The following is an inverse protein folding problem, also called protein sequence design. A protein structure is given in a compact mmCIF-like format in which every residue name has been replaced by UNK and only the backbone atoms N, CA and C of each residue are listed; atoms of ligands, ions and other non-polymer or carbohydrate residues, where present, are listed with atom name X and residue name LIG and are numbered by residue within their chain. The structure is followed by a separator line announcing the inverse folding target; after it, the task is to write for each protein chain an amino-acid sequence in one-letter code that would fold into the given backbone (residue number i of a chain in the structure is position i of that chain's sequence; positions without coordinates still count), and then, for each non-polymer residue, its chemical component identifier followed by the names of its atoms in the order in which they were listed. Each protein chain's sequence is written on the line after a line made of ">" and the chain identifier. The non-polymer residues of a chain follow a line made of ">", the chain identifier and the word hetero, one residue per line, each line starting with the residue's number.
data_IF_566950882073
#
_entry.id   IF_566950882073
#
_cell.length_a   1.000
_cell.length_b   1.000
_cell.length_c   1.000
_cell.angle_alpha   90.00
_cell.angle_beta   90.00
_cell.angle_gamma   90.00
#
_symmetry.space_group_name_H-M   'P 1'
#
loop_
_entity.id
_entity.type
_entity.pdbx_description
1 polymer ?
#
# COMPACT_ATOMS: atom_id res chain seq x y z
N UNK A 1 -40.69 -4.86 -35.11
CA UNK A 1 -40.27 -6.13 -34.21
C UNK A 1 -39.54 -6.31 -33.00
N UNK A 2 -40.25 -6.63 -31.95
CA UNK A 2 -39.01 -6.78 -30.77
C UNK A 2 -37.65 -6.72 -30.39
N UNK A 3 -37.12 -7.36 -31.72
CA UNK A 3 -35.84 -7.84 -31.71
C UNK A 3 -35.25 -6.19 -32.51
N UNK A 4 -35.82 -5.95 -33.43
CA UNK A 4 -35.37 -4.48 -33.88
C UNK A 4 -35.07 -3.43 -32.96
N UNK A 5 -36.18 -3.06 -32.48
CA UNK A 5 -36.23 -2.02 -31.20
C UNK A 5 -34.98 -2.49 -30.17
N UNK A 6 -34.62 -3.25 -30.20
CA UNK A 6 -33.65 -4.05 -29.04
C UNK A 6 -32.29 -3.96 -29.63
N UNK A 7 -32.26 -3.86 -30.59
CA UNK A 7 -30.55 -3.59 -31.54
C UNK A 7 -30.93 -1.88 -31.68
N UNK A 8 -31.77 -1.40 -32.20
CA UNK A 8 -31.78 0.13 -32.07
C UNK A 8 -31.40 0.39 -30.53
N UNK A 9 -31.74 -0.04 -29.55
CA UNK A 9 -31.22 0.44 -28.01
C UNK A 9 -29.42 0.13 -28.20
N UNK A 10 -29.36 -1.22 -27.87
CA UNK A 10 -28.31 -1.30 -28.08
C UNK A 10 -27.09 -1.07 -28.89
N UNK A 11 -27.05 -0.48 -30.08
CA UNK A 11 -26.39 0.46 -30.53
C UNK A 11 -26.29 1.87 -30.21
N UNK A 12 -27.37 2.43 -29.49
CA UNK A 12 -27.46 3.64 -28.90
C UNK A 12 -26.72 3.50 -28.12
N UNK A 13 -26.73 2.72 -26.87
CA UNK A 13 -25.86 2.44 -25.64
C UNK A 13 -24.57 2.05 -25.98
N UNK A 14 -24.32 1.41 -26.80
CA UNK A 14 -22.97 1.64 -27.29
C UNK A 14 -22.30 2.21 -27.81
N UNK A 15 -22.61 3.11 -28.61
CA UNK A 15 -22.34 4.55 -29.05
C UNK A 15 -22.38 6.08 -28.18
N UNK A 16 -22.93 5.23 -27.22
CA UNK A 16 -22.77 6.16 -25.98
C UNK A 16 -21.65 6.15 -25.45
N UNK A 17 -21.05 4.79 -24.76
CA UNK A 17 -20.39 4.45 -23.82
C UNK A 17 -18.61 4.49 -25.24
N UNK A 18 -18.88 4.56 -26.30
CA UNK A 18 -17.76 4.54 -26.60
C UNK A 18 -17.52 6.34 -26.92
N UNK A 19 -18.37 6.88 -27.26
CA UNK A 19 -18.62 8.49 -27.00
C UNK A 19 -17.67 9.08 -25.29
N UNK A 20 -18.66 8.41 -24.42
CA UNK A 20 -17.75 8.83 -23.16
C UNK A 20 -16.53 8.55 -22.92
N UNK A 21 -16.13 6.87 -23.66
CA UNK A 21 -14.40 6.63 -23.32
C UNK A 21 -13.11 7.56 -24.15
N UNK A 22 -14.11 7.82 -25.33
CA UNK A 22 -13.37 8.97 -26.06
C UNK A 22 -12.84 10.16 -25.43
N UNK A 23 -13.99 11.11 -24.56
CA UNK A 23 -14.23 12.39 -24.20
C UNK A 23 -13.24 11.90 -23.19
N UNK A 24 -13.23 10.70 -22.02
CA UNK A 24 -12.26 10.15 -21.43
C UNK A 24 -10.54 10.34 -21.67
N UNK A 25 -10.36 9.80 -22.88
CA UNK A 25 -9.05 9.70 -23.10
C UNK A 25 -8.44 10.96 -23.74
N UNK A 26 -9.39 11.64 -23.85
CA UNK A 26 -8.98 12.94 -24.92
C UNK A 26 -9.21 14.28 -23.74
N UNK A 27 -9.50 14.16 -22.80
CA UNK A 27 -9.56 14.75 -21.61
C UNK A 27 -7.83 14.31 -20.32
N UNK A 28 -7.65 12.91 -20.30
CA UNK A 28 -6.41 12.64 -19.89
C UNK A 28 -5.17 13.22 -20.78
N UNK A 29 -5.08 12.69 -21.78
CA UNK A 29 -4.28 13.09 -22.97
C UNK A 29 -3.94 14.65 -23.17
N UNK A 30 -4.70 15.66 -22.38
CA UNK A 30 -4.99 17.15 -22.24
C UNK A 30 -4.17 16.60 -20.70
N UNK A 31 -4.08 16.11 -20.51
CA UNK A 31 -3.31 16.79 -18.71
C UNK A 31 -1.84 15.67 -18.98
N UNK A 32 -1.65 14.54 -19.23
CA UNK A 32 -0.86 13.95 -19.27
C UNK A 32 -0.14 13.90 -20.67
N UNK A 33 1.02 14.24 -20.19
CA UNK A 33 2.75 14.18 -20.94
C UNK A 33 3.24 13.08 -20.99
N UNK A 34 3.63 12.18 -22.11
CA UNK A 34 4.52 11.27 -21.94
C UNK A 34 6.08 11.97 -21.62
N UNK A 35 6.74 10.83 -20.44
CA UNK A 35 8.35 11.53 -20.52
C UNK A 35 8.91 12.01 -21.56
N UNK A 36 8.86 11.05 -22.73
CA UNK A 36 9.61 11.64 -24.19
C UNK A 36 9.15 12.73 -24.50
N UNK A 37 7.88 13.43 -24.41
CA UNK A 37 7.01 14.37 -24.93
C UNK A 37 7.92 15.76 -24.00
N UNK A 38 8.21 15.36 -22.89
CA UNK A 38 9.07 16.64 -21.39
C UNK A 38 10.27 16.84 -22.05
N UNK A 39 10.54 18.25 -22.24
CA UNK A 39 11.83 19.09 -22.14
C UNK A 39 12.88 18.66 -21.31
N UNK A 40 14.29 18.06 -21.22
CA UNK A 40 15.26 17.58 -20.32
C UNK A 40 14.74 17.98 -18.86
N UNK A 41 15.23 19.77 -19.18
CA UNK A 41 15.18 20.36 -17.78
C UNK A 41 14.00 20.21 -16.72
N UNK A 42 12.56 19.61 -17.25
CA UNK A 42 11.36 19.51 -16.77
C UNK A 42 11.65 17.84 -16.72
N UNK A 43 12.17 16.86 -16.94
CA UNK A 43 12.77 15.48 -15.95
C UNK A 43 13.29 15.42 -15.58
N UNK A 44 14.52 16.59 -14.83
CA UNK A 44 15.41 16.34 -14.68
C UNK A 44 15.14 17.25 -12.99
N UNK A 45 14.13 18.80 -13.15
CA UNK A 45 13.37 18.93 -11.73
C UNK A 45 12.26 17.51 -11.55
N UNK A 46 12.02 16.63 -12.00
CA UNK A 46 11.15 16.11 -12.05
C UNK A 46 11.71 14.75 -11.16
N UNK A 47 12.90 14.61 -11.31
CA UNK A 47 14.16 13.83 -10.80
C UNK A 47 14.32 14.18 -9.79
N UNK A 48 13.32 13.62 -8.28
CA UNK A 48 13.80 14.29 -7.03
C UNK A 48 14.68 12.84 -6.76
N UNK A 49 16.13 13.21 -6.49
CA UNK A 49 17.19 12.01 -6.29
C UNK A 49 16.55 11.72 -4.51
N UNK A 50 15.67 11.13 -4.20
CA UNK A 50 15.36 10.52 -3.30
C UNK A 50 17.02 10.06 -2.44
N UNK A 51 18.00 11.24 -2.17
CA UNK A 51 18.83 10.76 -1.18
C UNK A 51 17.86 10.28 0.77
N UNK A 52 17.15 9.82 0.62
CA UNK A 52 16.98 8.33 1.66
C UNK A 52 17.27 7.85 2.16
N UNK A 53 18.69 7.70 1.59
CA UNK A 53 19.86 6.79 2.53
C UNK A 53 19.57 6.55 4.07
N UNK A 54 19.20 7.77 4.71
CA UNK A 54 19.08 7.35 6.18
C UNK A 54 17.97 7.15 6.77
N UNK A 55 17.05 7.45 6.63
CA UNK A 55 15.52 7.49 7.13
C UNK A 55 14.47 6.25 7.19
N UNK A 56 15.09 5.01 7.16
CA UNK A 56 14.56 3.88 7.67
C UNK A 56 14.95 3.01 8.61
N UNK A 57 14.66 2.69 9.02
CA UNK A 57 14.72 1.22 10.35
C UNK A 57 14.96 0.40 9.32
N UNK A 58 15.58 -0.85 9.36
CA UNK A 58 15.53 -2.69 8.95
C UNK A 58 15.12 -2.99 10.14
N UNK A 59 14.22 -3.98 9.83
CA UNK A 59 14.30 -5.30 10.44
C UNK A 59 14.47 -6.48 9.83
N UNK A 60 15.22 -7.25 10.37
CA UNK A 60 15.13 -8.81 9.73
C UNK A 60 14.27 -9.68 10.63
N UNK A 61 13.51 -10.61 9.10
CA UNK A 61 12.57 -11.58 9.88
C UNK A 61 12.51 -12.62 9.34
N UNK A 62 13.52 -13.70 9.71
CA UNK A 62 13.48 -15.05 9.20
C UNK A 62 14.01 -14.81 7.82
N UNK A 63 15.51 -13.72 7.96
CA UNK A 63 16.41 -13.83 6.50
C UNK A 63 15.57 -12.73 5.55
N UNK A 64 14.82 -12.09 6.02
CA UNK A 64 13.80 -11.00 5.05
C UNK A 64 14.31 -9.73 5.55
N UNK A 65 15.31 -9.09 4.86
CA UNK A 65 15.12 -7.30 5.60
C UNK A 65 13.77 -6.46 4.98
N UNK A 66 13.31 -6.31 6.12
CA UNK A 66 11.85 -5.16 5.49
C UNK A 66 12.73 -3.93 5.82
N UNK A 67 11.92 -2.86 5.29
CA UNK A 67 12.73 -1.03 5.69
C UNK A 67 11.10 -0.72 6.13
N UNK A 68 11.60 -0.05 7.10
CA UNK A 68 10.04 0.81 7.76
C UNK A 68 10.33 2.68 7.59
N UNK A 69 9.92 3.13 6.84
CA UNK A 69 9.89 4.73 6.45
C UNK A 69 9.61 5.71 7.69
N UNK A 70 8.78 5.15 8.01
CA UNK A 70 7.70 5.57 9.03
C UNK A 70 8.70 5.58 10.80
N UNK A 71 9.45 6.47 10.91
CA UNK A 71 10.33 6.64 12.32
C UNK A 71 9.35 6.34 13.46
N UNK A 72 8.29 6.90 13.52
CA UNK A 72 7.50 6.29 14.92
C UNK A 72 6.90 5.61 14.90
N UNK A 73 6.47 4.70 14.14
CA UNK A 73 6.13 3.31 14.07
C UNK A 73 7.42 2.18 14.16
N UNK A 74 8.59 2.34 13.36
CA UNK A 74 9.57 1.71 13.78
C UNK A 74 9.98 1.84 15.25
N UNK A 75 9.80 2.82 16.00
CA UNK A 75 9.96 2.49 17.53
C UNK A 75 8.90 2.39 18.00
N UNK A 76 8.21 2.61 17.84
CA UNK A 76 6.62 1.52 17.92
C UNK A 76 6.86 -0.05 18.09
N UNK A 77 7.34 -0.36 16.96
CA UNK A 77 7.69 -1.93 16.52
C UNK A 77 8.93 -2.43 17.43
N UNK A 78 9.95 -1.52 17.63
CA UNK A 78 11.19 -1.80 18.56
C UNK A 78 10.73 -2.13 19.99
N UNK A 79 9.72 -1.82 20.29
CA UNK A 79 9.17 -1.97 21.94
C UNK A 79 8.17 -3.25 21.52
N UNK A 80 7.65 -3.65 20.69
CA UNK A 80 7.35 -4.73 20.73
C UNK A 80 8.37 -5.77 21.14
N UNK A 81 7.68 -7.12 21.33
CA UNK A 81 8.63 -8.19 21.42
C UNK A 81 8.41 -9.16 20.21
N UNK A 82 10.05 -9.58 20.43
CA UNK A 82 10.29 -9.93 19.12
C UNK A 82 9.29 -10.95 18.41
N UNK A 83 8.84 -11.89 18.71
CA UNK A 83 7.94 -13.19 18.18
C UNK A 83 7.07 -12.15 17.46
N UNK A 84 6.11 -11.13 18.52
CA UNK A 84 5.17 -10.30 18.34
C UNK A 84 5.04 -9.12 17.08
N UNK A 85 6.20 -8.97 17.27
CA UNK A 85 6.74 -7.90 16.10
C UNK A 85 6.85 -8.69 14.57
N UNK A 86 7.75 -9.97 14.83
CA UNK A 86 8.07 -10.76 13.49
C UNK A 86 6.82 -10.73 12.99
N UNK A 87 5.38 -11.14 13.87
CA UNK A 87 4.18 -11.59 13.43
C UNK A 87 3.36 -10.46 12.64
N UNK A 88 3.69 -9.08 12.75
CA UNK A 88 3.22 -7.64 12.51
C UNK A 88 3.76 -7.95 11.29
N UNK A 89 5.71 -7.42 11.20
CA UNK A 89 5.72 -7.72 9.76
C UNK A 89 5.64 -8.46 8.66
N UNK A 90 5.87 -9.41 9.23
CA UNK A 90 5.08 -10.66 7.99
C UNK A 90 3.65 -10.51 7.63
N UNK A 91 2.68 -10.50 8.18
CA UNK A 91 1.14 -9.96 7.84
C UNK A 91 1.45 -8.51 6.73
N UNK A 92 1.98 -7.77 7.53
CA UNK A 92 1.78 -6.26 6.82
C UNK A 92 2.86 -6.18 5.61
N UNK A 93 3.81 -6.51 5.76
CA UNK A 93 5.28 -6.23 4.87
C UNK A 93 5.14 -7.05 3.87
N UNK A 94 4.85 -8.57 4.51
CA UNK A 94 5.47 -9.85 3.64
C UNK A 94 3.88 -10.62 3.12
N UNK A 95 2.61 -9.79 3.25
CA UNK A 95 1.82 -10.03 2.95
C UNK A 95 1.39 -11.78 3.48
N UNK A 96 1.50 -12.32 4.15
CA UNK A 96 1.62 -13.45 4.59
C UNK A 96 0.55 -13.76 5.39
N UNK A 97 -0.75 -14.79 5.22
CA UNK A 97 -1.71 -15.34 6.32
C UNK A 97 -1.12 -15.45 7.84
N UNK A 98 -2.27 -15.39 8.18
CA UNK A 98 -1.99 -16.25 9.75
C UNK A 98 -1.57 -18.16 9.36
N UNK A 99 -1.75 -18.58 8.79
CA UNK A 99 -1.98 -19.64 8.58
C UNK A 99 -0.24 -19.97 8.37
N UNK A 100 0.11 -19.16 6.91
CA UNK A 100 1.89 -19.07 6.38
C UNK A 100 2.68 -18.50 8.22
N UNK A 101 2.14 -17.71 8.50
CA UNK A 101 2.94 -17.08 9.88
C UNK A 101 3.13 -18.23 10.62
N UNK A 102 1.79 -18.89 11.20
CA UNK A 102 1.85 -20.32 12.02
C UNK A 102 2.37 -21.12 11.52
N UNK A 103 2.83 -21.31 10.51
CA UNK A 103 3.86 -23.02 9.88
C UNK A 103 5.37 -22.20 10.06
N UNK A 104 5.51 -21.21 9.27
CA UNK A 104 7.05 -20.70 9.86
C UNK A 104 7.69 -20.40 10.94
N UNK A 105 6.55 -19.87 11.83
CA UNK A 105 6.96 -19.72 13.84
C UNK A 105 6.68 -20.74 14.19
N UNK A 106 6.33 -21.75 13.67
CA UNK A 106 5.90 -23.08 14.71
C UNK A 106 4.50 -23.03 16.08
N UNK A 107 3.67 -21.68 15.05
CA UNK A 107 2.83 -21.30 16.65
C UNK A 107 1.20 -21.72 15.27
N UNK A 108 0.22 -22.19 16.66
CA UNK A 108 -1.20 -22.14 15.92
C UNK A 108 -1.28 -20.47 15.21
N UNK A 109 -2.37 -20.64 14.24
CA UNK A 109 -2.68 -19.84 13.57
C UNK A 109 -3.61 -18.63 14.22
N UNK A 110 -4.59 -19.55 15.22
CA UNK A 110 -4.91 -18.66 16.56
C UNK A 110 -4.37 -17.97 17.26
N UNK A 111 -2.91 -18.24 17.44
CA UNK A 111 -2.13 -17.95 18.45
C UNK A 111 -1.52 -16.37 17.43
N UNK A 112 -1.30 -16.96 16.30
CA UNK A 112 -0.39 -15.85 15.10
C UNK A 112 -2.10 -14.28 15.01
N UNK A 113 -3.16 -14.69 15.28
CA UNK A 113 -4.03 -13.52 15.33
C UNK A 113 -3.93 -12.88 16.29
N UNK A 114 -4.19 -13.73 17.56
CA UNK A 114 -4.28 -13.37 18.74
C UNK A 114 -2.57 -11.75 19.10
N UNK A 115 -1.92 -12.02 18.85
CA UNK A 115 -0.38 -11.66 18.82
C UNK A 115 -0.40 -10.58 17.84
N UNK A 116 -0.89 -10.89 16.80
CA UNK A 116 -0.75 -9.87 15.63
C UNK A 116 -1.89 -8.40 16.12
N UNK A 117 -3.10 -9.02 17.00
CA UNK A 117 -4.62 -7.95 17.20
C UNK A 117 -3.87 -7.06 18.79
N UNK A 118 -3.28 -8.23 19.24
CA UNK A 118 -3.02 -7.53 20.64
C UNK A 118 -1.57 -6.36 20.50
N UNK A 119 -0.72 -6.31 19.43
CA UNK A 119 0.44 -6.02 19.15
C UNK A 119 -0.14 -4.64 18.37
N UNK A 120 -1.03 -4.68 17.27
CA UNK A 120 -1.51 -3.77 16.89
C UNK A 120 -2.36 -2.83 17.78
N UNK A 121 -3.18 -3.31 18.93
CA UNK A 121 -3.41 -2.56 19.83
C UNK A 121 -1.93 -1.86 20.78
N UNK A 122 -1.24 -2.03 20.66
CA UNK A 122 -0.07 -1.64 21.97
C UNK A 122 0.50 -0.44 20.93
N UNK A 123 1.02 -0.80 19.48
CA UNK A 123 1.11 0.27 18.40
C UNK A 123 0.07 1.37 18.63
N UNK A 124 -1.26 0.96 18.38
CA UNK A 124 -1.74 2.19 18.26
C UNK A 124 -2.29 3.22 19.70
N UNK A 125 -2.11 2.61 20.84
CA UNK A 125 -1.54 3.08 22.09
C UNK A 125 -0.50 4.04 22.17
N UNK A 126 0.50 3.46 21.55
CA UNK A 126 1.82 4.01 21.59
C UNK A 126 1.71 5.50 20.86
N UNK A 127 1.17 5.44 19.87
CA UNK A 127 1.35 6.17 18.54
C UNK A 127 0.10 7.25 19.14
N UNK A 128 -0.61 7.29 19.80
CA UNK A 128 -1.51 8.07 20.54
C UNK A 128 -1.06 9.52 21.76
N UNK A 129 -0.31 8.38 22.28
CA UNK A 129 0.43 8.67 23.67
C UNK A 129 1.68 9.74 23.18
N UNK A 130 2.21 9.51 21.94
CA UNK A 130 3.00 10.36 21.33
C UNK A 130 2.75 11.66 20.93
N UNK A 131 1.66 11.45 20.48
CA UNK A 131 0.72 12.83 19.74
C UNK A 131 -0.11 13.68 20.62
N UNK A 132 0.01 13.09 22.05
CA UNK A 132 -0.48 14.21 22.76
C UNK A 132 0.26 14.90 23.40
N UNK A 133 1.52 14.32 23.64
CA UNK A 133 2.53 14.75 24.47
C UNK A 133 3.57 15.94 23.67
N UNK A 134 2.98 15.79 22.18
CA UNK A 134 3.62 17.18 21.34
C UNK A 134 2.77 18.36 21.12
N UNK A 135 1.65 17.91 21.74
CA UNK A 135 0.65 19.18 21.80
C UNK A 135 0.56 20.02 23.03
#
# INVERSE_FOLDING_TARGET
>A
TIQCQFDCKLKKVVKGIVRNYRKELARRQAKEVSFCELPEIVVEKLIVWDDYESEYTTFDVCGTEIRVLDEELAEALKQLQEQSRNIVLMFFFLDMSDSEIGEKLNINRSTSYRHRRNSLEEIRKQLKEKKTNEE
#
